data_IF_601878405314
#
_entry.id   IF_601878405314
#
_cell.length_a   1.000
_cell.length_b   1.000
_cell.length_c   1.000
_cell.angle_alpha   90.00
_cell.angle_beta   90.00
_cell.angle_gamma   90.00
#
_symmetry.space_group_name_H-M   'P 1'
#
loop_
_entity.id
_entity.type
_entity.pdbx_description
1 polymer ?
#
# COMPACT_ATOMS: atom_id res chain seq x y z
N UNK A 1 -12.36 -19.88 18.01
CA UNK A 1 -11.10 -20.34 17.67
C UNK A 1 -10.70 -18.51 17.13
N UNK A 2 -9.45 -17.78 18.24
CA UNK A 2 -8.93 -16.65 17.77
C UNK A 2 -7.97 -16.64 16.61
N UNK A 3 -8.27 -16.63 15.44
CA UNK A 3 -7.49 -16.31 14.50
C UNK A 3 -6.16 -15.28 14.66
N UNK A 4 -5.54 -15.91 15.02
CA UNK A 4 -3.86 -14.81 15.86
C UNK A 4 -3.29 -14.06 14.63
N UNK A 5 -4.16 -12.76 14.39
CA UNK A 5 -3.71 -12.17 12.84
C UNK A 5 -2.12 -11.96 13.44
N UNK A 6 -1.17 -12.12 12.19
CA UNK A 6 0.03 -11.69 12.37
C UNK A 6 0.39 -10.22 12.79
N UNK A 7 1.34 -9.93 13.39
CA UNK A 7 2.25 -9.01 13.74
C UNK A 7 1.64 -7.75 12.50
N UNK A 8 1.39 -6.61 12.69
CA UNK A 8 1.66 -5.44 11.01
C UNK A 8 2.97 -5.37 10.75
N UNK A 9 3.92 -5.51 11.16
CA UNK A 9 5.60 -5.48 10.68
C UNK A 9 5.27 -6.47 9.43
N UNK A 10 5.21 -8.25 10.23
CA UNK A 10 4.58 -8.74 8.97
C UNK A 10 4.09 -8.45 7.82
N UNK A 11 3.07 -8.12 8.24
CA UNK A 11 1.76 -7.31 7.31
C UNK A 11 2.22 -7.27 6.15
N UNK A 12 2.68 -5.61 6.23
CA UNK A 12 3.10 -4.82 5.19
C UNK A 12 4.39 -5.91 5.10
N UNK A 13 5.26 -6.27 5.38
CA UNK A 13 6.27 -6.77 4.94
C UNK A 13 6.33 -8.20 3.86
N UNK A 14 4.91 -8.89 3.77
CA UNK A 14 4.46 -9.58 3.43
C UNK A 14 3.79 -9.15 2.14
N UNK A 15 2.75 -7.73 2.01
CA UNK A 15 2.23 -7.38 1.63
C UNK A 15 3.48 -6.91 0.31
N UNK A 16 4.45 -5.99 0.97
CA UNK A 16 5.94 -5.51 -0.06
C UNK A 16 6.40 -6.33 -0.86
N UNK A 17 6.68 -7.70 -0.12
CA UNK A 17 6.64 -8.69 -0.82
C UNK A 17 6.24 -9.49 -2.17
N UNK A 18 4.76 -9.33 -2.20
CA UNK A 18 3.78 -9.42 -3.06
C UNK A 18 3.61 -9.03 -3.75
N UNK A 19 3.87 -7.43 -4.01
CA UNK A 19 3.24 -6.57 -4.88
C UNK A 19 4.43 -6.32 -5.54
N UNK A 20 6.15 -6.53 -5.26
CA UNK A 20 7.00 -6.48 -5.57
C UNK A 20 8.02 -8.07 -6.73
N UNK A 21 7.42 -8.46 -5.73
CA UNK A 21 7.82 -10.18 -6.09
C UNK A 21 9.42 -10.01 -6.00
N UNK A 22 9.53 -9.29 -4.70
CA UNK A 22 11.20 -8.97 -4.16
C UNK A 22 10.97 -9.99 -2.50
N UNK A 23 12.13 -10.52 -1.91
CA UNK A 23 11.76 -11.31 -0.94
C UNK A 23 12.79 -10.73 0.37
N UNK A 24 13.91 -9.90 -0.29
CA UNK A 24 14.58 -8.56 0.84
C UNK A 24 13.89 -7.36 0.62
N UNK A 25 14.46 -7.01 1.97
CA UNK A 25 14.31 -5.41 2.04
C UNK A 25 15.06 -4.41 0.85
N UNK A 26 16.10 -4.76 0.64
CA UNK A 26 17.01 -4.00 -0.58
C UNK A 26 16.67 -4.22 -2.01
N UNK A 27 15.99 -5.72 -2.27
CA UNK A 27 15.42 -5.82 -3.54
C UNK A 27 13.52 -5.39 -3.93
N UNK A 28 12.83 -5.05 -2.58
CA UNK A 28 11.73 -4.07 -2.88
C UNK A 28 12.35 -2.67 -3.15
N UNK A 29 13.05 -1.95 -2.00
CA UNK A 29 13.57 -0.55 -2.46
C UNK A 29 13.96 -0.88 -3.71
N UNK A 30 14.65 -1.40 -4.51
CA UNK A 30 15.20 -1.16 -5.60
C UNK A 30 14.23 -1.07 -6.85
N UNK A 31 13.00 -1.99 -6.49
CA UNK A 31 12.06 -2.63 -7.18
C UNK A 31 11.07 -0.59 -7.46
N UNK A 32 11.08 -0.33 -5.89
CA UNK A 32 10.05 0.64 -6.00
C UNK A 32 10.83 2.30 -6.42
N UNK A 33 12.17 1.88 -6.61
CA UNK A 33 12.78 3.12 -6.99
C UNK A 33 13.16 3.91 -5.56
N UNK A 34 13.18 3.58 -4.54
CA UNK A 34 13.52 4.00 -2.99
C UNK A 34 14.39 3.29 -1.93
N UNK A 35 15.26 4.29 -1.13
CA UNK A 35 16.01 3.78 -0.23
C UNK A 35 15.65 2.97 0.58
N UNK A 36 16.46 1.81 1.06
CA UNK A 36 15.99 0.55 2.11
C UNK A 36 15.77 0.93 3.20
N UNK A 37 16.10 2.06 3.65
CA UNK A 37 16.10 2.45 5.14
C UNK A 37 14.63 3.56 5.16
N UNK A 38 14.08 3.75 4.08
CA UNK A 38 12.91 4.09 3.86
C UNK A 38 11.79 2.90 3.77
N UNK A 39 11.93 1.84 3.18
CA UNK A 39 11.48 0.39 3.67
C UNK A 39 11.20 0.36 4.58
N UNK A 40 12.41 0.27 5.11
CA UNK A 40 12.62 -0.50 6.62
C UNK A 40 11.87 -0.51 7.41
N UNK A 41 11.70 1.50 7.47
CA UNK A 41 10.55 2.21 7.58
C UNK A 41 9.48 2.59 7.82
N UNK A 42 9.26 2.01 7.11
CA UNK A 42 7.61 1.62 6.57
C UNK A 42 7.38 0.53 7.18
N UNK A 43 8.09 -0.78 7.90
CA UNK A 43 7.94 -1.84 8.02
C UNK A 43 7.58 -1.65 9.27
N UNK A 44 8.51 -1.48 10.00
CA UNK A 44 8.98 -1.09 11.50
C UNK A 44 7.46 -0.13 12.01
N UNK A 45 7.61 0.91 11.60
CA UNK A 45 6.51 2.57 12.00
C UNK A 45 5.44 2.49 11.09
N UNK A 46 5.19 2.02 10.34
CA UNK A 46 4.27 2.22 9.74
C UNK A 46 4.07 2.93 8.13
N UNK A 47 2.96 2.45 7.07
CA UNK A 47 2.85 3.79 6.23
C UNK A 47 2.53 5.13 5.92
N UNK A 48 2.55 5.60 5.73
CA UNK A 48 1.28 6.91 5.32
C UNK A 48 0.44 6.45 3.92
N UNK A 49 -1.09 6.77 4.52
CA UNK A 49 -1.83 6.51 3.29
C UNK A 49 -1.58 6.93 2.16
N UNK A 50 -0.84 8.24 1.88
CA UNK A 50 -0.35 8.41 0.65
C UNK A 50 0.36 7.79 -0.17
N UNK A 51 1.52 7.04 0.78
CA UNK A 51 2.40 5.84 0.19
C UNK A 51 1.77 4.82 0.09
N UNK A 52 0.96 4.25 0.81
CA UNK A 52 0.50 3.18 0.44
C UNK A 52 -0.16 3.37 -1.05
N UNK A 53 -1.20 4.45 -1.32
CA UNK A 53 -2.32 4.53 -1.83
C UNK A 53 -1.06 5.04 -3.63
N UNK A 54 -0.21 5.37 -3.51
CA UNK A 54 0.34 5.50 -4.50
C UNK A 54 1.78 4.31 -4.80
N UNK A 55 1.96 3.78 -4.22
CA UNK A 55 2.53 2.08 -4.36
C UNK A 55 1.41 1.13 -5.05
N UNK A 56 -0.08 1.40 -4.46
CA UNK A 56 -0.90 0.24 -5.28
C UNK A 56 -0.50 0.43 -6.30
N UNK A 57 -1.28 2.05 -6.55
CA UNK A 57 -1.48 2.50 -7.89
C UNK A 57 -0.41 2.17 -9.12
N UNK A 58 1.16 2.44 -9.03
CA UNK A 58 1.98 2.09 -9.14
C UNK A 58 2.40 0.36 -9.64
N UNK A 59 1.54 -0.59 -9.40
CA UNK A 59 1.62 -1.82 -8.75
C UNK A 59 0.56 -2.50 -9.44
N UNK A 60 -0.70 -1.76 -10.37
CA UNK A 60 -1.73 -1.81 -10.24
C UNK A 60 -2.60 -3.15 -8.93
N UNK A 61 -2.40 -2.36 -7.78
CA UNK A 61 -3.08 -3.04 -6.72
C UNK A 61 -4.17 -2.23 -6.40
N UNK A 62 -4.99 -2.98 -5.97
CA UNK A 62 -6.47 -1.92 -5.20
C UNK A 62 -5.51 -1.29 -3.28
N UNK A 63 -5.87 0.11 -3.58
CA UNK A 63 -5.22 0.80 -2.79
C UNK A 63 -6.67 0.44 -1.00
N UNK A 64 -7.32 0.48 -1.43
CA UNK A 64 -8.80 -0.27 -0.29
C UNK A 64 -7.87 -1.55 0.18
N UNK A 65 -8.14 -2.79 -0.66
CA UNK A 65 -7.29 -3.81 -0.42
C UNK A 65 -6.00 -3.58 0.73
N UNK A 66 -4.89 -2.98 -0.34
CA UNK A 66 -4.07 -2.72 0.65
C UNK A 66 -3.77 -2.01 1.64
N UNK A 67 -4.23 -1.15 1.89
CA UNK A 67 -5.10 -0.54 3.18
C UNK A 67 -5.21 -2.11 4.64
N UNK A 68 -6.35 -2.42 4.75
CA UNK A 68 -6.64 -3.40 5.06
C UNK A 68 -5.80 -4.57 5.20
N UNK A 69 -4.69 -5.20 4.49
CA UNK A 69 -3.91 -6.17 4.50
C UNK A 69 -2.50 -5.53 5.42
N UNK A 70 -2.61 -4.53 4.95
CA UNK A 70 -1.47 -4.15 5.98
C UNK A 70 -1.72 -3.48 7.17
N UNK A 71 -3.18 -3.70 7.96
CA UNK A 71 -3.17 -3.30 8.68
C UNK A 71 -3.91 -2.07 9.32
N UNK A 72 -3.81 -0.89 7.96
CA UNK A 72 -3.78 0.48 8.22
C UNK A 72 -5.28 0.83 8.81
N UNK A 73 -6.50 0.44 8.18
CA UNK A 73 -7.80 0.27 8.35
C UNK A 73 -7.64 -0.16 10.37
N UNK A 74 -7.26 -0.92 10.43
CA UNK A 74 -7.47 -1.35 11.83
C UNK A 74 -6.45 -0.59 12.82
N UNK A 75 -5.39 0.01 12.74
CA UNK A 75 -4.40 0.62 13.15
C UNK A 75 -4.85 1.84 13.31
N UNK A 76 -5.78 2.55 12.67
CA UNK A 76 -5.99 4.00 12.15
C UNK A 76 -7.87 4.28 11.84
N UNK A 77 -8.43 3.25 11.94
CA UNK A 77 -10.10 3.60 11.77
C UNK A 77 -11.08 2.31 12.36
N UNK A 78 -11.73 2.71 13.28
CA UNK A 78 -13.38 1.83 13.49
C UNK A 78 -13.86 2.34 12.53
N UNK A 79 -13.72 3.30 11.30
CA UNK A 79 -14.69 3.65 10.09
C UNK A 79 -13.73 3.82 8.96
N UNK A 80 -13.81 2.32 8.03
CA UNK A 80 -12.78 2.26 7.16
C UNK A 80 -12.99 3.52 5.56
N UNK A 81 -14.08 3.99 5.49
CA UNK A 81 -14.26 4.75 4.62
C UNK A 81 -14.09 6.16 4.12
N UNK A 82 -13.86 7.08 5.23
CA UNK A 82 -13.49 8.54 5.55
C UNK A 82 -12.12 8.59 5.11
N UNK A 83 -11.63 7.28 5.83
CA UNK A 83 -9.81 7.60 5.34
C UNK A 83 -9.50 7.52 3.47
N UNK A 84 -10.25 6.85 2.82
CA UNK A 84 -10.14 7.30 1.22
C UNK A 84 -10.50 8.68 1.08
N UNK A 85 -11.68 8.97 1.43
CA UNK A 85 -11.77 10.43 1.20
C UNK A 85 -11.21 11.46 1.02
N UNK A 86 -10.05 10.88 2.74
CA UNK A 86 -8.69 12.37 2.66
C UNK A 86 -7.72 12.10 1.75
N UNK A 87 -7.49 10.72 1.25
CA UNK A 87 -6.80 10.84 -0.17
C UNK A 87 -7.26 12.01 -1.18
N UNK A 88 -6.11 12.96 -1.82
CA UNK A 88 -6.59 14.09 -2.57
C UNK A 88 -7.47 13.66 -4.10
N UNK A 89 -8.26 13.65 -4.12
CA UNK A 89 -9.25 13.77 -5.24
C UNK A 89 -8.68 13.58 -6.30
N UNK A 90 -8.09 14.59 -6.82
CA UNK A 90 -7.24 14.02 -8.16
C UNK A 90 -6.12 13.56 -8.65
N UNK A 91 -5.48 13.13 -7.16
CA UNK A 91 -4.70 11.71 -8.10
C UNK A 91 -5.44 10.66 -8.45
N UNK A 92 -6.80 10.34 -6.97
CA UNK A 92 -7.25 8.98 -7.64
C UNK A 92 -8.22 9.24 -9.12
N UNK A 93 -8.90 10.36 -9.42
CA UNK A 93 -9.32 10.97 -10.64
C UNK A 93 -8.12 11.07 -12.04
N UNK A 94 -7.00 11.55 -11.59
CA UNK A 94 -5.55 11.33 -12.47
C UNK A 94 -5.49 9.96 -13.01
N UNK A 95 -5.98 8.68 -11.92
CA UNK A 95 -4.77 7.72 -12.32
C UNK A 95 -6.33 6.77 -13.13
N UNK A 96 -7.68 7.18 -12.74
CA UNK A 96 -8.66 6.06 -13.17
C UNK A 96 -8.85 7.18 -14.41
N UNK A 97 -8.45 8.37 -14.93
CA UNK A 97 -8.35 8.75 -16.50
C UNK A 97 -7.29 7.93 -17.21
N UNK A 98 -6.41 8.50 -16.77
CA UNK A 98 -5.15 6.94 -17.26
C UNK A 98 -5.18 5.74 -17.79
N UNK A 99 -6.31 5.13 -16.85
CA UNK A 99 -6.50 3.64 -16.30
C UNK A 99 -7.64 3.64 -17.71
N UNK A 100 -8.83 4.85 -17.78
CA UNK A 100 -9.82 4.52 -18.81
C UNK A 100 -9.20 4.75 -20.59
N UNK A 101 -8.38 5.28 -20.34
CA UNK A 101 -7.41 5.74 -21.81
C UNK A 101 -6.44 4.52 -22.23
N UNK A 102 -5.96 4.27 -21.27
CA UNK A 102 -5.14 2.99 -21.22
C UNK A 102 -5.91 1.65 -21.70
N UNK A 103 -7.00 1.57 -21.59
CA UNK A 103 -8.26 0.48 -22.34
C UNK A 103 -8.58 0.28 -23.44
N UNK A 104 -8.51 1.85 -23.75
CA UNK A 104 -8.79 2.42 -25.29
C UNK A 104 -8.04 2.08 -26.42
N UNK A 105 -6.73 1.47 -26.20
CA UNK A 105 -5.45 0.79 -26.88
C UNK A 105 -5.86 -0.79 -27.30
#
# INVERSE_FOLDING_TARGET
MSKHRPPYEQRRLEWLRRITGQTTIRGIARSLGRDHTTVGRWVKEGFTLDAVVRISLERDADPYQALDEIGWLEEHDSDGMPALQRVPTERLTAELHRRAVARQF
#
